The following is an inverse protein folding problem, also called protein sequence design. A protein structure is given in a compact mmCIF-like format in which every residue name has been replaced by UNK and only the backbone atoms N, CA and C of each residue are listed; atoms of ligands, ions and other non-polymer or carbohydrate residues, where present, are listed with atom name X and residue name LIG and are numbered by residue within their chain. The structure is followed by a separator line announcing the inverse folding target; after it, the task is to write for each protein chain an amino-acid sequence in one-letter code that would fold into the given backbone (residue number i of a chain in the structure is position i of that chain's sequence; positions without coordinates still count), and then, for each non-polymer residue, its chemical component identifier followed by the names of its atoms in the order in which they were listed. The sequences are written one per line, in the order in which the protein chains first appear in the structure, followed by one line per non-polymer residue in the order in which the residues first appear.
data_IF_849258698013
#
_entry.id   IF_849258698013
#
_cell.length_a   1.000
_cell.length_b   1.000
_cell.length_c   1.000
_cell.angle_alpha   90.00
_cell.angle_beta   90.00
_cell.angle_gamma   90.00
#
_symmetry.space_group_name_H-M   'P 1'
#
loop_
_entity.id
_entity.type
_entity.pdbx_description
1 polymer ?
#
# COMPACT_ATOMS: atom_id res chain seq x y z
N UNK A 1 21.02 30.83 -12.43
CA UNK A 1 21.21 29.89 -12.19
C UNK A 1 21.33 28.87 -11.25
N UNK A 2 20.16 28.05 -10.61
CA UNK A 2 19.90 27.31 -9.15
C UNK A 2 20.69 25.96 -9.50
N UNK A 3 21.79 25.75 -8.87
CA UNK A 3 22.59 24.74 -8.99
C UNK A 3 22.14 23.63 -8.53
N UNK A 4 21.99 22.24 -8.85
CA UNK A 4 21.13 21.05 -8.76
C UNK A 4 21.81 20.59 -7.93
N UNK A 5 21.53 19.98 -6.76
CA UNK A 5 22.25 19.12 -5.72
C UNK A 5 23.00 17.66 -6.74
N UNK A 6 23.95 17.44 -6.11
CA UNK A 6 24.55 16.51 -6.98
C UNK A 6 24.12 14.98 -6.63
N UNK A 7 23.22 14.39 -6.97
CA UNK A 7 22.57 12.96 -6.71
C UNK A 7 23.21 12.25 -7.14
N UNK A 8 24.02 11.20 -6.46
CA UNK A 8 24.82 10.21 -6.52
C UNK A 8 24.15 8.97 -6.67
N UNK A 9 24.71 8.41 -8.09
CA UNK A 9 24.52 7.35 -8.86
C UNK A 9 24.73 6.38 -8.27
N UNK A 10 24.32 4.73 -7.71
CA UNK A 10 24.73 3.54 -7.54
C UNK A 10 24.87 2.76 -8.73
N UNK A 11 26.31 2.10 -8.70
CA UNK A 11 26.48 1.03 -9.64
C UNK A 11 26.47 0.00 -9.16
N UNK A 12 26.01 -0.98 -9.95
CA UNK A 12 26.19 -2.37 -9.70
C UNK A 12 27.13 -3.51 -8.61
N UNK A 13 26.82 -4.40 -8.47
CA UNK A 13 27.05 -5.39 -7.09
C UNK A 13 27.28 -6.45 -8.15
N UNK A 14 28.80 -7.09 -7.78
CA UNK A 14 28.93 -8.98 -8.12
C UNK A 14 28.97 -9.15 -6.94
N UNK A 15 27.90 -10.30 -7.49
CA UNK A 15 28.46 -11.87 -6.87
C UNK A 15 27.77 -12.67 -5.62
N UNK A 16 27.14 -13.28 -5.77
CA UNK A 16 26.67 -14.76 -5.19
C UNK A 16 25.88 -14.28 -3.65
N UNK A 17 24.40 -14.34 -3.93
CA UNK A 17 23.11 -15.27 -2.79
C UNK A 17 23.13 -15.35 -1.49
N UNK A 18 22.94 -14.54 -0.55
CA UNK A 18 21.21 -15.15 -0.16
C UNK A 18 20.51 -14.21 0.44
N UNK A 19 19.47 -13.54 0.02
CA UNK A 19 18.59 -12.56 0.03
C UNK A 19 18.22 -12.15 1.31
N UNK A 20 18.17 -10.83 1.60
CA UNK A 20 17.44 -10.14 2.33
C UNK A 20 17.83 -8.53 1.85
N UNK A 21 18.17 -7.93 0.84
CA UNK A 21 18.68 -6.36 0.43
C UNK A 21 17.78 -5.40 -0.26
N UNK A 22 16.74 -6.11 -0.48
CA UNK A 22 15.72 -5.66 -1.65
C UNK A 22 14.53 -4.50 -0.99
N UNK A 23 14.96 -3.37 -1.09
CA UNK A 23 13.33 -2.27 -0.96
C UNK A 23 12.14 -2.63 -1.55
N UNK A 24 10.83 -3.27 -0.41
CA UNK A 24 10.24 -3.50 -0.57
C UNK A 24 9.19 -3.06 0.24
N UNK A 25 8.58 -1.32 -0.70
CA UNK A 25 7.72 -0.35 0.02
C UNK A 25 6.62 -0.60 -0.45
N UNK A 26 5.76 -0.55 0.60
CA UNK A 26 4.08 -0.39 -0.07
C UNK A 26 3.55 1.15 0.85
N UNK A 27 2.66 1.44 -0.57
CA UNK A 27 1.78 3.11 0.09
C UNK A 27 0.89 2.87 0.06
N UNK A 28 -0.23 3.01 1.52
CA UNK A 28 -1.21 2.79 1.68
C UNK A 28 -1.61 4.12 2.13
N UNK A 29 -3.58 4.10 2.03
CA UNK A 29 -4.25 5.20 2.79
C UNK A 29 -5.70 5.68 1.65
N UNK A 30 -6.63 6.18 2.14
CA UNK A 30 -7.56 7.03 1.24
C UNK A 30 -7.53 7.24 0.12
N UNK A 31 -8.12 7.14 -0.57
CA UNK A 31 -8.59 7.61 -2.34
C UNK A 31 -7.79 8.99 -2.17
N UNK A 32 -7.50 9.51 -3.32
CA UNK A 32 -7.16 10.87 -3.24
C UNK A 32 -6.07 11.44 -2.30
N UNK A 33 -5.16 10.82 -1.73
CA UNK A 33 -4.06 11.06 -0.89
C UNK A 33 -2.65 11.56 -1.73
N UNK A 34 -3.13 10.92 -3.21
CA UNK A 34 -2.09 11.42 -3.83
C UNK A 34 -0.90 9.90 -4.27
N UNK A 35 -1.61 8.87 -3.83
CA UNK A 35 -0.17 8.22 -3.56
C UNK A 35 0.56 7.22 -4.60
N UNK A 36 0.04 7.06 -5.80
CA UNK A 36 -0.14 6.29 -6.87
C UNK A 36 1.10 8.13 -7.44
N UNK A 37 0.54 8.99 -7.70
CA UNK A 37 1.35 9.92 -7.93
C UNK A 37 2.98 9.83 -7.34
N UNK A 38 2.82 9.53 -5.72
CA UNK A 38 4.25 9.99 -5.18
C UNK A 38 4.99 8.54 -5.07
N UNK A 39 3.96 7.74 -5.39
CA UNK A 39 5.18 6.35 -5.87
C UNK A 39 5.94 6.09 -7.14
N UNK A 40 4.49 6.85 -8.34
CA UNK A 40 5.48 7.00 -9.78
C UNK A 40 6.86 8.02 -9.36
N UNK A 41 6.41 9.02 -9.20
CA UNK A 41 7.40 10.08 -8.96
C UNK A 41 8.89 9.76 -8.14
N UNK A 42 8.84 8.95 -6.93
CA UNK A 42 9.63 8.52 -6.25
C UNK A 42 10.02 7.53 -7.42
N UNK A 43 9.52 6.32 -7.83
CA UNK A 43 10.15 5.57 -8.81
C UNK A 43 10.75 6.16 -10.01
N UNK A 44 10.75 6.98 -10.91
CA UNK A 44 11.29 8.11 -11.92
C UNK A 44 12.76 8.51 -11.00
N UNK A 45 12.11 9.04 -9.46
CA UNK A 45 13.35 9.86 -9.06
C UNK A 45 14.26 8.69 -8.95
N UNK A 46 14.45 7.48 -8.17
CA UNK A 46 14.99 6.39 -7.57
C UNK A 46 15.49 5.34 -8.45
N UNK A 47 15.01 5.21 -9.77
CA UNK A 47 15.22 3.48 -10.46
C UNK A 47 14.26 2.62 -9.96
N UNK A 48 13.62 3.01 -8.85
CA UNK A 48 12.86 1.99 -8.18
C UNK A 48 11.93 1.38 -8.63
N UNK A 49 11.64 0.27 -9.32
CA UNK A 49 10.46 -0.56 -9.96
C UNK A 49 9.09 0.41 -9.87
N UNK A 50 7.95 0.93 -9.93
CA UNK A 50 6.93 0.83 -9.77
C UNK A 50 5.61 -0.22 -10.13
N UNK A 51 5.62 -1.11 -8.95
CA UNK A 51 4.47 -1.94 -9.36
C UNK A 51 3.04 -1.79 -9.27
N UNK A 52 2.37 -1.64 -10.50
CA UNK A 52 0.79 -1.31 -10.51
C UNK A 52 0.48 -2.54 -10.51
N UNK A 53 -0.49 -2.34 -9.14
CA UNK A 53 -1.55 -3.17 -8.30
C UNK A 53 -2.88 -3.70 -9.08
N UNK A 54 -2.99 -3.10 -9.97
CA UNK A 54 -4.17 -3.02 -10.94
C UNK A 54 -5.32 -3.91 -10.97
N UNK A 55 -5.66 -3.15 -9.46
CA UNK A 55 -6.77 -3.90 -8.45
C UNK A 55 -8.36 -3.83 -9.06
N UNK A 56 -8.35 -2.84 -10.22
CA UNK A 56 -9.44 -2.58 -11.52
C UNK A 56 -9.15 -3.49 -11.92
N UNK A 57 -8.11 -3.86 -12.37
CA UNK A 57 -8.42 -5.23 -14.43
C UNK A 57 -8.65 -6.76 -13.17
N UNK A 58 -8.38 -6.65 -11.55
CA UNK A 58 -7.77 -8.06 -11.27
C UNK A 58 -9.59 -7.94 -10.98
N UNK A 59 -10.80 -6.48 -10.59
CA UNK A 59 -11.98 -6.76 -10.19
C UNK A 59 -13.23 -7.10 -11.36
N UNK A 60 -12.79 -6.56 -12.68
CA UNK A 60 -13.07 -6.00 -13.94
C UNK A 60 -12.60 -7.84 -14.42
N UNK A 61 -11.92 -8.95 -14.02
CA UNK A 61 -11.76 -9.51 -14.84
C UNK A 61 -13.18 -11.00 -14.05
N UNK A 62 -12.84 -11.16 -13.01
CA UNK A 62 -14.27 -11.72 -11.49
C UNK A 62 -15.38 -10.74 -12.03
N UNK A 63 -15.14 -10.19 -12.90
CA UNK A 63 -16.91 -9.34 -12.90
C UNK A 63 -17.45 -8.67 -11.80
N UNK A 64 -16.60 -7.80 -11.09
CA UNK A 64 -17.37 -7.19 -9.63
C UNK A 64 -17.25 -5.83 -10.34
N UNK A 65 -17.95 -4.93 -10.25
CA UNK A 65 -18.47 -3.57 -10.24
C UNK A 65 -18.30 -2.72 -8.58
N UNK A 66 -17.41 -1.55 -8.18
CA UNK A 66 -17.41 -1.61 -6.98
C UNK A 66 -18.35 -0.32 -6.79
N UNK A 67 -19.13 -0.18 -7.95
CA UNK A 67 -20.27 0.97 -7.66
C UNK A 67 -21.59 0.14 -7.83
N UNK A 68 -21.75 -1.09 -7.94
CA UNK A 68 -22.68 -1.53 -7.85
C UNK A 68 -23.42 -1.64 -6.58
N UNK A 69 -24.31 -2.00 -6.30
CA UNK A 69 -24.81 -2.27 -4.66
C UNK A 69 -24.66 -3.82 -4.90
N UNK A 70 -23.77 -4.11 -3.68
CA UNK A 70 -23.33 -5.72 -3.11
C UNK A 70 -24.12 -5.80 -1.76
N UNK A 71 -24.39 -7.04 -1.58
CA UNK A 71 -24.68 -7.91 -0.35
C UNK A 71 -23.54 -7.55 0.53
N UNK A 72 -23.04 -7.64 1.45
CA UNK A 72 -22.01 -8.18 2.30
C UNK A 72 -20.97 -9.35 2.27
N UNK A 73 -21.88 -10.19 1.87
CA UNK A 73 -21.29 -11.80 1.49
C UNK A 73 -20.55 -11.29 0.29
N UNK A 74 -21.16 -11.04 -0.48
CA UNK A 74 -20.40 -10.30 -2.45
C UNK A 74 -19.31 -9.22 -2.50
N UNK A 75 -19.27 -8.85 -1.14
CA UNK A 75 -18.60 -7.29 -0.72
C UNK A 75 -17.22 -8.11 -0.58
N UNK A 76 -16.83 -9.09 0.93
CA UNK A 76 -16.39 -9.76 0.95
C UNK A 76 -15.52 -11.28 0.26
N UNK A 77 -16.68 -11.41 -0.47
CA UNK A 77 -15.96 -12.24 -1.62
C UNK A 77 -15.44 -11.69 -2.87
N UNK A 78 -15.46 -10.14 -3.33
CA UNK A 78 -14.66 -9.43 -3.95
C UNK A 78 -13.53 -8.95 -3.14
N UNK A 79 -13.70 -8.61 -1.89
CA UNK A 79 -12.34 -8.16 -1.39
C UNK A 79 -11.27 -9.74 -1.34
N UNK A 80 -12.07 -10.75 -0.86
CA UNK A 80 -11.06 -12.37 -0.84
C UNK A 80 -10.30 -12.37 -2.08
N UNK A 81 -10.99 -12.06 -3.12
CA UNK A 81 -10.83 -12.23 -4.77
C UNK A 81 -9.47 -11.17 -5.02
N UNK A 82 -9.50 -10.05 -4.59
CA UNK A 82 -8.38 -8.99 -4.54
C UNK A 82 -7.52 -9.63 -3.60
N UNK A 83 -7.25 -9.95 -2.66
CA UNK A 83 -6.23 -10.59 -1.51
C UNK A 83 -5.71 -11.47 -2.18
N UNK A 84 -6.32 -12.57 -2.59
CA UNK A 84 -5.60 -13.37 -3.59
C UNK A 84 -4.74 -12.91 -4.53
N UNK A 85 -5.34 -12.87 -5.75
CA UNK A 85 -5.05 -12.07 -6.79
C UNK A 85 -3.63 -10.87 -6.78
N UNK A 86 -3.86 -9.73 -5.73
CA UNK A 86 -2.47 -9.11 -5.41
C UNK A 86 -1.40 -9.63 -4.85
N UNK A 87 -1.81 -10.27 -3.71
CA UNK A 87 -0.84 -11.06 -2.95
C UNK A 87 0.25 -12.06 -3.78
N UNK A 88 -0.54 -12.41 -4.44
CA UNK A 88 0.28 -13.46 -5.22
C UNK A 88 1.39 -12.44 -6.67
N UNK A 89 0.67 -11.46 -6.74
CA UNK A 89 1.51 -10.77 -8.11
C UNK A 89 2.46 -9.66 -7.52
N UNK A 90 2.90 -9.81 -6.30
CA UNK A 90 4.15 -8.72 -5.75
C UNK A 90 5.66 -9.33 -6.26
N UNK A 91 6.16 -8.49 -6.78
CA UNK A 91 7.49 -8.70 -6.92
C UNK A 91 8.53 -9.45 -6.22
N UNK A 92 9.41 -10.23 -6.52
CA UNK A 92 10.43 -10.46 -5.47
C UNK A 92 11.45 -9.56 -5.50
N UNK A 93 11.51 -8.74 -6.28
CA UNK A 93 12.94 -7.80 -6.22
C UNK A 93 12.76 -6.13 -5.24
N UNK A 94 13.32 -5.31 -5.40
CA UNK A 94 13.18 -3.59 -5.41
C UNK A 94 11.73 -3.27 -5.68
N UNK A 95 10.29 -2.95 -5.00
CA UNK A 95 9.50 -1.88 -5.70
C UNK A 95 8.80 -1.17 -4.95
N UNK A 96 8.18 -0.24 -5.45
CA UNK A 96 7.18 0.37 -4.55
C UNK A 96 5.95 0.21 -5.32
N UNK A 97 4.68 0.51 -4.88
CA UNK A 97 3.54 -0.35 -4.83
C UNK A 97 2.33 0.81 -4.52
N UNK A 98 1.50 1.05 -5.35
CA UNK A 98 0.50 2.07 -4.51
C UNK A 98 -0.67 1.02 -4.02
N UNK A 99 -1.51 0.57 -3.37
CA UNK A 99 -2.14 -0.20 -2.65
C UNK A 99 -1.31 -1.93 -2.14
N UNK A 100 -1.78 -1.93 -0.56
CA UNK A 100 -0.74 -3.06 0.14
C UNK A 100 -2.02 -3.57 0.75
N UNK A 101 -1.71 -4.51 1.33
CA UNK A 101 -2.93 -5.54 2.40
C UNK A 101 -3.34 -4.71 3.22
N UNK A 102 -3.26 -3.82 3.47
CA UNK A 102 -3.74 -2.60 4.58
C UNK A 102 -4.61 -1.90 4.30
N UNK A 103 -4.66 -1.73 2.50
CA UNK A 103 -5.75 -1.22 2.01
C UNK A 103 -6.77 -2.14 1.35
N UNK A 104 -6.47 -3.41 1.62
CA UNK A 104 -7.58 -4.65 1.37
C UNK A 104 -8.30 -4.73 2.54
N UNK A 105 -7.66 -4.80 3.65
CA UNK A 105 -7.87 -4.80 5.42
C UNK A 105 -9.06 -3.77 5.66
N UNK A 106 -8.44 -2.17 5.12
CA UNK A 106 -9.53 -1.31 5.37
C UNK A 106 -10.52 -0.96 4.41
N UNK A 107 -10.81 -1.30 2.96
CA UNK A 107 -11.54 -1.77 2.31
C UNK A 107 -12.98 -2.60 3.02
N UNK A 108 -12.54 -3.55 3.82
CA UNK A 108 -13.18 -4.73 4.11
C UNK A 108 -13.52 -4.88 5.10
N UNK A 109 -12.84 -3.54 6.38
CA UNK A 109 -13.90 -3.20 7.31
C UNK A 109 -14.72 -2.20 7.09
N UNK A 110 -14.05 -1.56 6.20
CA UNK A 110 -15.55 -0.79 5.85
C UNK A 110 -17.22 -1.39 5.49
N UNK A 111 -16.83 -2.15 5.23
CA UNK A 111 -18.52 -2.83 4.61
C UNK A 111 -18.64 -4.38 6.01
N UNK A 112 -18.23 -4.38 7.24
CA UNK A 112 -18.54 -5.01 8.02
C UNK A 112 -20.15 -4.33 8.33
N UNK A 113 -20.89 -4.96 8.86
CA UNK A 113 -22.70 -4.35 9.03
C UNK A 113 -22.37 -4.61 10.29
N UNK A 114 -23.08 -3.43 11.13
CA UNK A 114 -22.72 -2.98 12.63
C UNK A 114 -24.25 -4.35 13.46
N UNK A 115 -24.77 -4.84 12.11
CA UNK A 115 -26.02 -5.82 12.55
C UNK A 115 -25.68 -7.42 12.37
N UNK A 116 -24.47 -7.43 11.88
CA UNK A 116 -23.51 -8.79 12.04
C UNK A 116 -24.06 -9.95 13.00
N UNK A 117 -24.62 -10.90 12.53
CA UNK A 117 -24.69 -11.95 13.84
C UNK A 117 -24.57 -13.42 13.39
N UNK A 118 -23.11 -13.71 14.20
CA UNK A 118 -22.50 -15.09 14.44
C UNK A 118 -23.08 -16.61 14.03
N UNK A 119 -24.72 -16.15 14.38
CA UNK A 119 -25.62 -16.67 14.87
C UNK A 119 -26.44 -17.32 13.09
N UNK A 120 -25.93 -16.63 12.32
CA UNK A 120 -26.69 -17.10 10.82
C UNK A 120 -25.62 -17.45 10.00
N UNK A 121 -26.29 -18.01 8.88
CA UNK A 121 -24.70 -18.72 7.89
C UNK A 121 -24.19 -16.92 7.01
N UNK A 122 -24.79 -16.50 6.73
CA UNK A 122 -23.99 -14.82 6.18
C UNK A 122 -23.44 -14.36 7.13
N UNK A 123 -23.47 -14.12 8.41
CA UNK A 123 -22.70 -13.91 9.13
C UNK A 123 -21.16 -14.90 9.31
N UNK A 124 -21.30 -16.13 9.42
CA UNK A 124 -20.59 -16.98 9.66
C UNK A 124 -19.39 -17.14 8.75
N UNK A 125 -19.91 -16.90 7.23
CA UNK A 125 -19.44 -16.88 6.06
C UNK A 125 -18.58 -15.27 6.08
N UNK A 126 -19.32 -14.43 6.23
CA UNK A 126 -18.28 -13.30 6.41
C UNK A 126 -17.52 -13.08 7.43
N UNK A 127 -17.60 -13.78 8.60
CA UNK A 127 -16.34 -14.16 9.47
C UNK A 127 -15.64 -15.27 9.15
N UNK A 128 -15.66 -15.74 9.00
CA UNK A 128 -14.73 -16.55 7.89
C UNK A 128 -13.46 -16.02 6.93
N UNK A 129 -14.59 -15.67 5.75
CA UNK A 129 -13.92 -14.64 5.13
C UNK A 129 -12.39 -13.41 5.38
N UNK A 130 -13.58 -13.25 6.82
CA UNK A 130 -12.23 -12.10 7.45
C UNK A 130 -11.41 -12.65 7.91
N UNK A 131 -11.17 -14.01 8.09
CA UNK A 131 -10.77 -14.49 8.75
C UNK A 131 -9.28 -14.85 7.82
N UNK A 132 -9.54 -15.08 6.57
CA UNK A 132 -9.20 -15.65 5.49
C UNK A 132 -7.94 -14.54 5.37
N UNK A 133 -8.84 -13.76 5.39
CA UNK A 133 -8.27 -12.03 4.43
C UNK A 133 -7.36 -11.51 5.29
N UNK A 134 -7.43 -11.38 6.75
CA UNK A 134 -6.58 -11.24 7.34
C UNK A 134 -5.65 -11.95 7.75
N UNK A 135 -5.76 -13.42 8.21
CA UNK A 135 -4.44 -14.17 7.91
C UNK A 135 -3.42 -13.89 6.88
N UNK A 136 -4.60 -14.25 5.30
CA UNK A 136 -3.43 -14.14 4.18
C UNK A 136 -2.74 -12.54 4.09
N UNK A 137 -3.69 -11.67 4.45
CA UNK A 137 -2.54 -10.23 4.98
C UNK A 137 -1.37 -9.89 5.54
N UNK A 138 -1.59 -10.64 6.85
CA UNK A 138 -0.23 -11.07 7.19
C UNK A 138 0.82 -11.64 6.90
N UNK A 139 0.44 -12.77 6.29
CA UNK A 139 1.37 -13.73 5.51
C UNK A 139 2.17 -12.61 4.36
N UNK A 140 1.01 -11.87 3.66
CA UNK A 140 1.61 -11.47 2.36
C UNK A 140 2.75 -9.60 3.02
N UNK A 141 1.97 -9.34 3.77
CA UNK A 141 2.99 -8.40 4.62
C UNK A 141 4.14 -8.61 4.89
N UNK A 142 4.47 -9.99 5.67
CA UNK A 142 5.44 -10.44 5.87
C UNK A 142 6.47 -10.92 4.86
N UNK A 143 5.98 -11.46 3.94
CA UNK A 143 6.75 -12.24 2.99
C UNK A 143 7.09 -10.85 1.95
N UNK A 144 6.48 -9.69 1.32
CA UNK A 144 6.68 -9.30 0.20
C UNK A 144 7.02 -7.84 0.67
N UNK A 145 7.05 -7.57 1.96
CA UNK A 145 7.32 -5.99 2.44
C UNK A 145 8.36 -5.80 3.47
N UNK A 146 9.37 -4.72 3.05
CA UNK A 146 10.58 -4.13 4.39
C UNK A 146 10.12 -2.83 5.00
N UNK A 147 8.89 -2.53 3.93
CA UNK A 147 8.54 -0.63 4.40
C UNK A 147 7.29 -0.67 4.03
N UNK A 148 6.42 -0.16 5.05
CA UNK A 148 4.59 0.15 4.43
C UNK A 148 4.56 1.56 4.80
N UNK A 149 4.07 2.34 3.60
CA UNK A 149 3.92 3.91 4.39
C UNK A 149 2.42 4.06 4.09
N UNK A 150 2.00 4.64 5.35
CA UNK A 150 0.39 5.32 4.90
C UNK A 150 0.61 6.69 4.96
N UNK A 151 0.20 6.91 3.63
CA UNK A 151 0.14 8.62 3.37
C UNK A 151 -1.69 9.08 3.20
N UNK A 152 -1.46 10.26 4.23
CA UNK A 152 -2.69 10.63 5.09
C UNK A 152 -2.77 11.85 4.24
N UNK A 153 -4.40 12.80 4.37
CA UNK A 153 -4.78 13.71 3.61
C UNK A 153 -4.96 14.09 2.44
N UNK A 154 -5.44 15.01 1.53
CA UNK A 154 -5.93 15.28 0.20
C UNK A 154 -4.55 16.04 -0.86
N UNK A 155 -4.76 15.57 -2.02
CA UNK A 155 -3.98 15.86 -2.88
C UNK A 155 -4.59 16.02 -3.72
N UNK A 156 -5.49 17.52 -4.59
CA UNK A 156 -6.05 18.10 -5.47
C UNK A 156 -5.34 18.47 -6.20
N UNK A 157 -5.49 17.18 -7.30
CA UNK A 157 -5.15 17.44 -8.86
C UNK A 157 -5.80 17.84 -9.51
N UNK A 158 -5.83 18.49 -10.70
CA UNK A 158 -7.26 19.50 -11.10
C UNK A 158 -7.77 18.17 -11.98
N UNK A 159 -7.35 16.76 -11.78
CA UNK A 159 -8.43 16.40 -12.52
C UNK A 159 -9.17 14.85 -11.90
N UNK A 160 -9.16 14.86 -11.18
CA UNK A 160 -9.33 13.76 -9.71
C UNK A 160 -11.40 13.57 -9.60
N UNK A 161 -11.66 15.01 -9.93
CA UNK A 161 -13.13 15.25 -9.83
C UNK A 161 -14.20 14.67 -10.26
N UNK A 162 -13.57 14.31 -12.15
CA UNK A 162 -14.28 14.04 -13.27
C UNK A 162 -14.64 12.51 -13.25
N UNK A 163 -13.50 12.08 -12.34
CA UNK A 163 -13.91 10.26 -12.63
C UNK A 163 -14.49 9.39 -12.01
N UNK A 164 -15.53 8.65 -12.97
CA UNK A 164 -16.98 8.09 -12.72
C UNK A 164 -16.66 7.00 -12.37
N UNK A 165 -15.16 5.97 -11.84
CA UNK A 165 -15.08 4.97 -12.08
C UNK A 165 -13.82 4.75 -10.79
N UNK A 166 -13.94 5.63 -9.36
CA UNK A 166 -13.60 5.55 -8.32
C UNK A 166 -14.16 5.20 -7.20
N UNK A 167 -14.00 4.72 -6.15
CA UNK A 167 -14.50 5.21 -5.18
C UNK A 167 -14.92 6.46 -4.48
N UNK A 168 -15.90 6.83 -3.19
CA UNK A 168 -16.50 7.99 -2.65
C UNK A 168 -15.34 9.14 -2.37
N UNK A 169 -15.47 9.98 -3.34
CA UNK A 169 -14.21 11.23 -2.59
C UNK A 169 -14.56 11.91 -1.72
N UNK A 170 -15.92 11.81 -1.28
CA UNK A 170 -16.47 12.69 0.40
C UNK A 170 -15.78 12.21 1.31
N UNK A 171 -15.55 13.62 1.92
CA UNK A 171 -14.56 13.85 2.94
C UNK A 171 -15.02 12.65 4.43
N UNK A 172 -16.23 12.42 4.63
CA UNK A 172 -16.44 11.82 5.68
C UNK A 172 -16.02 9.67 5.40
N UNK A 173 -16.53 9.70 4.10
CA UNK A 173 -16.07 8.16 3.56
C UNK A 173 -14.51 8.04 3.49
N UNK A 174 -13.86 9.34 3.30
CA UNK A 174 -12.25 8.95 3.01
C UNK A 174 -11.26 8.78 4.61
N UNK A 175 -12.47 10.08 5.36
CA UNK A 175 -11.88 9.60 6.70
C UNK A 175 -11.74 8.34 7.51
N UNK A 176 -13.56 7.87 6.96
CA UNK A 176 -13.70 6.70 7.64
C UNK A 176 -12.42 5.65 7.17
N UNK A 177 -12.22 5.19 6.05
CA UNK A 177 -11.19 4.53 5.31
C UNK A 177 -9.89 4.72 5.83
N UNK A 178 -9.50 6.45 5.90
CA UNK A 178 -7.72 6.59 6.80
C UNK A 178 -7.83 5.85 8.06
N UNK A 179 -9.09 6.44 8.89
CA UNK A 179 -9.39 6.24 10.18
C UNK A 179 -8.73 4.23 10.02
N UNK A 180 -10.25 3.62 9.73
CA UNK A 180 -9.57 2.07 9.37
C UNK A 180 -8.08 1.76 9.22
N UNK A 181 -7.53 1.84 7.76
CA UNK A 181 -6.10 2.00 6.99
C UNK A 181 -5.00 2.21 8.37
N UNK A 182 -5.18 3.29 9.26
CA UNK A 182 -4.22 3.88 10.19
C UNK A 182 -4.63 2.54 11.73
N UNK A 183 -5.63 2.37 11.81
CA UNK A 183 -6.04 1.21 13.03
C UNK A 183 -5.49 0.30 12.78
N UNK A 184 -5.05 -0.33 11.34
CA UNK A 184 -4.76 -1.84 10.88
C UNK A 184 -3.27 -1.37 10.69
N UNK A 185 -2.89 -0.19 10.04
CA UNK A 185 -1.30 -0.39 10.64
C UNK A 185 -0.51 -0.39 11.95
N UNK A 186 -1.52 -0.11 12.82
CA UNK A 186 -0.88 0.19 14.30
C UNK A 186 -1.01 -1.68 14.47
N UNK A 187 -2.36 -2.46 14.08
CA UNK A 187 -2.40 -4.11 14.73
C UNK A 187 -2.00 -4.56 14.23
N UNK A 188 -0.87 -4.32 12.88
CA UNK A 188 -0.14 -5.22 12.34
C UNK A 188 1.45 -4.62 12.24
N UNK A 189 1.78 -3.93 13.44
CA UNK A 189 3.19 -3.62 14.14
C UNK A 189 3.40 -5.00 15.04
N UNK A 190 1.78 -5.22 15.83
CA UNK A 190 1.65 -6.27 16.81
C UNK A 190 1.97 -7.27 16.40
N UNK A 191 2.24 -8.24 15.71
CA UNK A 191 2.45 -9.83 15.04
C UNK A 191 3.79 -9.87 15.03
N UNK A 192 3.81 -11.09 15.45
CA UNK A 192 5.39 -11.46 15.17
C UNK A 192 5.71 -11.73 14.05
N UNK A 193 5.34 -12.21 13.01
CA UNK A 193 5.49 -12.35 11.73
C UNK A 193 5.91 -11.00 10.90
N UNK A 194 5.32 -9.76 11.21
CA UNK A 194 6.11 -8.84 10.97
C UNK A 194 6.75 -7.75 11.56
N UNK A 195 7.02 -8.31 11.93
CA UNK A 195 8.18 -8.03 13.31
C UNK A 195 9.48 -7.15 12.28
N UNK A 196 10.08 -7.62 11.67
CA UNK A 196 11.12 -6.71 10.34
C UNK A 196 10.27 -5.80 9.77
N UNK A 197 9.09 -5.51 9.31
CA UNK A 197 8.62 -5.08 8.38
C UNK A 197 8.43 -3.38 9.72
N UNK A 198 8.61 -2.42 8.55
CA UNK A 198 8.67 -0.79 9.12
C UNK A 198 7.78 -0.23 8.63
N UNK A 199 6.39 0.06 9.71
CA UNK A 199 5.58 0.71 9.70
C UNK A 199 5.78 2.72 9.67
N UNK A 200 5.60 3.41 8.75
CA UNK A 200 5.56 4.76 8.98
C UNK A 200 4.04 5.54 8.40
N UNK A 201 4.40 6.76 9.02
CA UNK A 201 3.20 7.55 8.59
C UNK A 201 3.97 8.59 7.81
N UNK A 202 3.19 10.11 7.07
CA UNK A 202 3.41 10.28 6.31
C UNK A 202 2.63 11.92 6.84
N UNK A 203 3.36 12.70 7.60
CA UNK A 203 2.94 13.95 8.33
C UNK A 203 1.93 14.33 7.18
N UNK A 204 0.78 14.64 7.51
CA UNK A 204 -0.49 14.86 6.80
C UNK A 204 -0.14 16.45 6.62
N UNK A 205 0.43 17.39 6.56
CA UNK A 205 1.04 18.90 6.46
C UNK A 205 1.87 18.95 5.03
N UNK A 206 2.89 17.55 4.89
CA UNK A 206 3.43 17.58 4.03
C UNK A 206 2.65 17.19 2.57
N UNK A 207 2.33 18.49 2.21
CA UNK A 207 1.64 18.47 0.55
C UNK A 207 2.45 18.53 -0.47
N UNK A 208 3.72 18.85 -0.59
CA UNK A 208 4.30 19.46 -1.15
C UNK A 208 5.12 17.77 -2.10
N UNK A 209 4.58 17.73 -3.00
CA UNK A 209 4.97 16.30 -3.47
C UNK A 209 7.01 15.86 -3.73
N UNK A 210 7.56 17.29 -4.05
CA UNK A 210 9.02 17.00 -3.80
C UNK A 210 9.58 16.51 -2.42
N UNK A 211 8.97 17.21 -1.69
CA UNK A 211 9.25 16.53 0.03
C UNK A 211 8.51 15.40 0.38
N UNK A 212 7.48 14.68 -0.23
CA UNK A 212 7.06 13.69 0.07
C UNK A 212 8.02 12.38 -0.41
N UNK A 213 8.62 12.70 -1.98
CA UNK A 213 9.62 11.88 -2.59
C UNK A 213 10.94 12.14 -1.60
N UNK A 214 11.11 12.92 -1.08
CA UNK A 214 12.41 13.15 -0.11
C UNK A 214 12.41 12.63 1.11
N UNK A 215 11.63 12.28 1.60
CA UNK A 215 10.89 11.42 2.82
C UNK A 215 11.19 9.75 2.49
N UNK A 216 10.61 9.42 1.15
CA UNK A 216 10.88 8.43 0.68
C UNK A 216 11.90 8.11 0.30
N UNK A 217 12.77 8.97 0.09
CA UNK A 217 14.49 8.82 -0.34
C UNK A 217 15.19 8.43 1.18
N UNK A 218 14.74 9.25 2.36
CA UNK A 218 15.20 9.18 3.48
C UNK A 218 15.18 7.34 4.25
N UNK A 219 14.03 7.07 3.55
CA UNK A 219 13.53 5.83 4.10
C UNK A 219 14.46 4.70 3.43
N UNK A 220 14.87 5.34 2.17
CA UNK A 220 15.46 4.17 1.09
C UNK A 220 16.83 4.15 1.54
N UNK A 221 17.73 5.39 1.77
CA UNK A 221 18.56 5.34 2.71
C UNK A 221 19.03 4.70 3.53
N UNK A 222 18.12 4.96 4.68
CA UNK A 222 18.28 4.06 5.87
C UNK A 222 18.14 2.60 5.80
N UNK A 223 17.05 2.03 4.78
CA UNK A 223 17.27 0.66 4.46
C UNK A 223 18.44 0.02 3.57
N UNK A 224 19.51 1.15 2.75
CA UNK A 224 20.43 0.72 2.36
C UNK A 224 21.48 0.75 3.42
N UNK A 225 21.57 1.58 4.06
CA UNK A 225 22.85 1.90 5.67
C UNK A 225 22.34 0.39 6.31
N UNK A 226 21.42 0.12 6.70
CA UNK A 226 21.14 -1.17 7.36
C UNK A 226 21.60 -1.87 6.87
N UNK A 227 21.76 -2.24 5.72
CA UNK A 227 22.19 -3.88 4.78
C UNK A 227 23.42 -3.51 4.87
N UNK A 228 24.76 -2.34 5.16
CA UNK A 228 25.52 -2.15 4.52
C UNK A 228 26.20 -2.12 3.21
N UNK A 229 25.89 -1.16 2.26
CA UNK A 229 25.77 -0.96 0.95
C UNK A 229 26.73 0.14 1.19
N UNK A 230 28.13 -0.07 0.45
CA UNK A 230 29.34 0.95 0.06
C UNK A 230 28.68 1.83 -0.79
N UNK A 231 28.28 3.64 -0.02
CA UNK A 231 28.17 4.50 -1.20
C UNK A 231 29.56 5.02 -1.72
N UNK A 232 29.74 4.56 -2.55
CA UNK A 232 30.98 5.92 -2.92
C UNK A 232 30.53 7.16 -2.95
N UNK A 233 30.90 8.07 -2.09
CA UNK A 233 31.13 9.53 -2.42
C UNK A 233 31.89 9.97 -3.92
N UNK A 234 30.83 10.61 -5.00
CA UNK A 234 31.81 10.79 -6.25
C UNK A 234 32.50 11.98 -5.49
N UNK A 235 33.78 12.42 -5.06
CA UNK A 235 34.65 13.37 -5.02
C UNK A 235 34.70 14.03 -5.94
#
# INVERSE_FOLDING_TARGET
MKQTPNRRLITSCTGSSNMKSAFKIGICGAQGAGKTTLAKAFSEASGIPYFDADVRGILKRHGFDCRADMSPVEYFTMQFTVCCELYSSYPDGNFITDRTPLDVMGYTLAYVPPNISSDNAAGKEIEHSFIDILSESRVAIADNFTNIMMISGYFSGNDDTARTDRASVHLGYRTKIESLIRGELHRFVDFDCTGHVKFHTLAREIKDLDKRVETLFSLFEIHIDNYGYQTQAAH
#
